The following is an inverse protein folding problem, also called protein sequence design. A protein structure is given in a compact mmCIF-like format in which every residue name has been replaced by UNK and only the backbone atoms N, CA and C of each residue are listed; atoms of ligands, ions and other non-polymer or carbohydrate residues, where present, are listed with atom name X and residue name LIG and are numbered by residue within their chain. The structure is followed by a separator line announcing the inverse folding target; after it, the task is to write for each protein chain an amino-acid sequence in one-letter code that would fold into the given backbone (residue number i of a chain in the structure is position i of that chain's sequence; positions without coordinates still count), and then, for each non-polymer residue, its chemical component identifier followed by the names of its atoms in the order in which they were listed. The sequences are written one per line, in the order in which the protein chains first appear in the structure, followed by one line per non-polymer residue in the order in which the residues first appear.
data_IF_304495782415
#
_entry.id   IF_304495782415
#
_cell.length_a   1.000
_cell.length_b   1.000
_cell.length_c   1.000
_cell.angle_alpha   90.00
_cell.angle_beta   90.00
_cell.angle_gamma   90.00
#
_symmetry.space_group_name_H-M   'P 1'
#
loop_
_entity.id
_entity.type
_entity.pdbx_description
1 polymer ?
#
# COMPACT_ATOMS: atom_id res chain seq x y z
N UNK A 1 -28.13 -13.83 6.24
CA UNK A 1 -26.44 -14.03 5.07
C UNK A 1 -26.58 -14.25 4.32
N UNK A 2 -25.30 -13.07 4.16
CA UNK A 2 -24.48 -13.28 2.64
C UNK A 2 -23.24 -13.56 2.23
N UNK A 3 -22.68 -14.08 1.64
CA UNK A 3 -21.55 -14.38 1.02
C UNK A 3 -20.88 -14.67 -0.11
N UNK A 4 -20.11 -13.54 -0.14
CA UNK A 4 -19.07 -12.81 -1.06
C UNK A 4 -17.72 -13.22 -1.02
N UNK A 5 -17.72 -13.53 -2.47
CA UNK A 5 -16.12 -13.74 -2.83
C UNK A 5 -15.66 -13.20 -3.85
N UNK A 6 -14.56 -12.52 -3.44
CA UNK A 6 -14.15 -12.03 -4.88
C UNK A 6 -12.48 -12.44 -5.43
N UNK A 7 -11.75 -12.12 -6.41
CA UNK A 7 -10.82 -12.38 -6.81
C UNK A 7 -10.50 -12.26 -8.37
N UNK A 8 -9.17 -11.56 -8.40
CA UNK A 8 -8.56 -11.36 -9.57
C UNK A 8 -7.26 -11.40 -9.98
N UNK A 9 -6.73 -12.45 -10.09
CA UNK A 9 -5.75 -12.97 -10.51
C UNK A 9 -5.00 -11.98 -11.59
N UNK A 10 -4.26 -11.53 -11.76
CA UNK A 10 -3.43 -10.13 -12.61
C UNK A 10 -1.73 -10.38 -12.52
N UNK A 11 -1.36 -10.71 -13.87
CA UNK A 11 0.09 -10.73 -14.14
C UNK A 11 0.19 -9.38 -15.43
N UNK A 12 0.79 -8.77 -15.61
CA UNK A 12 1.74 -7.43 -16.35
C UNK A 12 2.76 -6.93 -16.55
N UNK A 13 3.88 -6.65 -17.58
CA UNK A 13 4.48 -5.89 -17.85
C UNK A 13 3.94 -3.90 -17.21
N UNK A 14 5.34 -3.51 -16.61
CA UNK A 14 4.99 -2.19 -16.23
C UNK A 14 6.26 -1.77 -16.90
N UNK A 15 5.98 -0.58 -17.14
CA UNK A 15 6.68 0.94 -18.06
C UNK A 15 6.74 2.17 -16.86
N UNK A 16 7.90 1.94 -16.44
CA UNK A 16 8.31 3.19 -15.34
C UNK A 16 8.67 4.25 -15.87
N UNK A 17 9.47 4.38 -16.72
CA UNK A 17 10.56 5.16 -17.97
C UNK A 17 9.69 6.29 -18.08
N UNK A 18 9.92 7.80 -18.12
CA UNK A 18 9.45 8.47 -18.72
C UNK A 18 9.84 8.48 -20.13
N UNK A 19 9.12 8.85 -21.02
CA UNK A 19 9.27 8.77 -22.33
C UNK A 19 9.25 10.32 -22.93
N UNK A 20 10.77 10.62 -23.34
CA UNK A 20 10.80 12.18 -24.07
C UNK A 20 9.59 11.98 -25.47
N UNK A 21 9.82 13.33 -25.09
CA UNK A 21 8.26 13.62 -26.44
C UNK A 21 8.61 12.92 -28.00
N UNK A 22 10.27 13.38 -28.56
CA UNK A 22 10.69 12.38 -29.49
C UNK A 22 10.72 10.99 -29.62
N UNK A 23 11.08 10.09 -27.94
CA UNK A 23 11.01 9.35 -28.42
C UNK A 23 9.50 8.66 -28.23
N UNK A 24 8.66 8.83 -27.76
CA UNK A 24 7.17 9.29 -28.19
C UNK A 24 7.10 8.76 -29.21
N UNK A 25 7.45 10.09 -30.31
CA UNK A 25 6.88 10.15 -31.77
C UNK A 25 7.34 9.13 -32.78
N UNK A 26 9.09 8.48 -32.09
CA UNK A 26 9.75 7.97 -33.29
C UNK A 26 8.94 6.02 -32.79
N UNK A 27 9.15 6.03 -31.59
CA UNK A 27 8.68 4.87 -30.62
C UNK A 27 6.90 4.34 -30.87
N UNK A 28 6.37 5.22 -30.30
CA UNK A 28 4.89 4.99 -29.94
C UNK A 28 4.69 4.98 -28.84
N UNK A 29 3.40 4.62 -28.19
CA UNK A 29 3.00 4.75 -26.82
C UNK A 29 3.56 3.32 -25.94
N UNK A 30 4.15 2.38 -26.81
CA UNK A 30 4.23 1.20 -26.34
C UNK A 30 5.69 0.92 -26.29
N UNK A 31 6.63 2.02 -26.30
CA UNK A 31 7.67 1.62 -26.22
C UNK A 31 8.47 1.34 -24.98
N UNK A 32 8.69 0.02 -24.21
CA UNK A 32 9.68 0.10 -23.14
C UNK A 32 10.64 -0.75 -23.38
N UNK A 33 11.90 0.39 -22.82
CA UNK A 33 12.70 0.04 -22.95
C UNK A 33 13.38 -0.89 -22.05
N UNK A 34 12.74 -1.37 -21.55
CA UNK A 34 13.50 -2.44 -20.53
C UNK A 34 13.00 -3.76 -20.67
N UNK A 35 11.78 -3.73 -22.21
CA UNK A 35 11.54 -4.89 -22.84
C UNK A 35 11.62 -5.28 -23.83
N UNK A 36 12.23 -6.61 -24.30
CA UNK A 36 12.95 -6.77 -25.86
C UNK A 36 13.13 -8.31 -25.94
N UNK A 37 13.25 -8.38 -27.36
CA UNK A 37 13.62 -9.82 -27.44
C UNK A 37 14.28 -10.59 -27.54
N UNK A 38 14.74 -11.76 -27.52
CA UNK A 38 15.83 -13.22 -26.87
C UNK A 38 16.20 -13.58 -28.16
N UNK A 39 17.24 -13.74 -28.58
CA UNK A 39 17.60 -15.05 -29.83
C UNK A 39 17.21 -15.53 -29.32
N UNK A 40 16.61 -16.70 -30.06
CA UNK A 40 16.41 -18.58 -30.53
C UNK A 40 17.47 -19.37 -29.38
N UNK A 41 18.96 -18.88 -30.04
CA UNK A 41 19.67 -19.58 -28.75
C UNK A 41 19.95 -19.39 -27.97
N UNK A 42 19.93 -18.60 -26.89
CA UNK A 42 19.79 -17.48 -26.36
C UNK A 42 18.93 -18.25 -25.15
N UNK A 43 17.38 -18.21 -25.49
CA UNK A 43 15.99 -18.28 -25.04
C UNK A 43 16.40 -19.60 -24.52
N UNK A 44 16.98 -20.77 -25.34
CA UNK A 44 17.49 -21.69 -24.89
C UNK A 44 18.07 -22.41 -23.58
N UNK A 45 19.03 -21.09 -23.23
CA UNK A 45 20.16 -21.05 -22.34
C UNK A 45 19.45 -20.31 -20.82
N UNK A 46 18.23 -19.80 -21.19
CA UNK A 46 17.62 -18.93 -19.89
C UNK A 46 17.64 -19.72 -18.57
N UNK A 47 17.34 -21.10 -18.98
CA UNK A 47 17.49 -22.34 -17.41
C UNK A 47 15.44 -21.99 -17.24
N UNK A 48 15.63 -22.27 -15.71
CA UNK A 48 14.85 -22.76 -15.01
C UNK A 48 14.25 -20.81 -14.36
N UNK A 49 12.94 -20.69 -14.40
CA UNK A 49 12.21 -19.31 -13.57
C UNK A 49 11.67 -19.84 -12.49
N UNK A 50 11.20 -18.87 -11.75
CA UNK A 50 10.46 -19.45 -10.49
C UNK A 50 8.82 -20.04 -10.85
N UNK A 51 8.55 -21.02 -10.18
CA UNK A 51 7.53 -21.82 -10.98
C UNK A 51 6.11 -20.66 -10.35
N UNK A 52 5.69 -19.99 -10.43
CA UNK A 52 4.56 -19.39 -10.63
C UNK A 52 3.05 -20.55 -9.99
N UNK A 53 2.46 -19.68 -8.85
CA UNK A 53 0.96 -20.79 -8.40
C UNK A 53 0.34 -20.48 -9.22
N UNK A 54 -0.50 -21.70 -9.65
CA UNK A 54 -0.83 -22.37 -10.76
C UNK A 54 -2.23 -21.39 -10.84
N UNK A 55 -3.20 -20.93 -9.98
CA UNK A 55 -3.98 -20.00 -10.19
C UNK A 55 -3.74 -17.92 -10.53
N UNK A 56 -2.04 -18.13 -11.03
CA UNK A 56 -1.41 -16.70 -11.03
C UNK A 56 -1.59 -17.07 -12.56
N UNK A 57 -2.33 -16.35 -13.63
CA UNK A 57 -1.79 -15.90 -15.12
C UNK A 57 -0.56 -15.69 -15.51
N UNK A 58 -0.05 -17.12 -16.26
CA UNK A 58 1.28 -16.81 -16.49
C UNK A 58 2.25 -18.16 -17.08
N UNK A 59 2.11 -19.05 -16.45
CA UNK A 59 2.13 -20.25 -17.84
C UNK A 59 1.68 -20.64 -19.19
N UNK A 60 0.43 -20.49 -19.26
CA UNK A 60 0.05 -20.26 -20.30
C UNK A 60 -0.96 -18.85 -20.55
N UNK A 61 -0.56 -17.86 -20.27
CA UNK A 61 -0.73 -16.55 -20.76
C UNK A 61 0.02 -15.81 -21.41
N UNK A 62 -0.17 -16.27 -22.43
CA UNK A 62 0.89 -15.26 -23.45
C UNK A 62 -0.11 -14.49 -23.34
N UNK A 63 0.74 -13.32 -22.84
CA UNK A 63 0.42 -11.73 -22.88
C UNK A 63 -0.70 -11.90 -23.97
N UNK A 64 -2.05 -11.54 -23.92
CA UNK A 64 -2.97 -11.44 -24.95
C UNK A 64 -3.13 -10.02 -25.51
N UNK A 65 -2.42 -9.64 -25.33
CA UNK A 65 -2.34 -8.23 -25.96
C UNK A 65 -1.40 -8.11 -27.40
N UNK A 66 -1.43 -10.15 -27.71
CA UNK A 66 -0.61 -10.61 -28.87
C UNK A 66 0.15 -10.06 -29.55
N UNK A 67 0.35 -8.70 -30.33
CA UNK A 67 1.11 -8.50 -31.45
C UNK A 67 2.13 -7.60 -31.17
N UNK A 68 2.46 -7.29 -29.89
CA UNK A 68 3.27 -6.31 -29.44
C UNK A 68 4.26 -7.11 -28.17
N UNK A 69 4.19 -8.41 -27.93
CA UNK A 69 5.36 -9.37 -27.29
C UNK A 69 5.41 -10.19 -28.32
N UNK A 70 7.01 -10.71 -28.55
CA UNK A 70 7.94 -11.59 -29.24
C UNK A 70 7.37 -12.70 -28.34
N UNK A 71 7.05 -13.89 -28.53
CA UNK A 71 7.32 -15.19 -28.18
C UNK A 71 8.08 -15.77 -26.99
N UNK A 72 9.52 -14.75 -27.43
CA UNK A 72 10.69 -15.03 -27.04
C UNK A 72 10.98 -13.80 -26.82
N UNK A 73 10.65 -12.86 -25.63
CA UNK A 73 11.01 -11.88 -24.83
C UNK A 73 10.89 -11.64 -23.59
N UNK A 74 11.82 -10.74 -23.09
CA UNK A 74 12.04 -10.82 -21.64
C UNK A 74 11.68 -9.17 -21.18
N UNK A 75 10.63 -9.04 -20.37
CA UNK A 75 9.81 -7.74 -19.37
C UNK A 75 10.60 -7.64 -18.25
N UNK A 76 11.70 -6.49 -18.24
CA UNK A 76 12.21 -6.69 -16.60
C UNK A 76 11.30 -6.61 -15.46
N UNK A 77 10.35 -5.50 -15.51
CA UNK A 77 9.22 -5.40 -14.85
C UNK A 77 7.92 -6.27 -15.14
N UNK A 78 7.72 -7.39 -13.87
CA UNK A 78 6.24 -7.74 -14.28
C UNK A 78 5.49 -7.57 -12.73
N UNK A 79 4.65 -7.09 -12.81
CA UNK A 79 3.71 -7.01 -11.45
C UNK A 79 2.56 -8.01 -11.61
N UNK A 80 2.68 -9.15 -10.80
CA UNK A 80 1.83 -10.06 -10.58
C UNK A 80 1.31 -10.05 -9.28
N UNK A 81 -0.15 -10.16 -8.93
CA UNK A 81 -0.96 -10.55 -7.56
C UNK A 81 -2.47 -11.40 -7.63
N UNK A 82 -2.51 -11.81 -6.98
CA UNK A 82 -3.87 -12.44 -6.50
C UNK A 82 -4.17 -11.86 -5.33
N UNK A 83 -5.99 -11.06 -5.12
CA UNK A 83 -5.88 -10.75 -3.38
C UNK A 83 -7.51 -11.16 -3.29
N UNK A 84 -7.31 -12.38 -2.91
CA UNK A 84 -9.04 -12.71 -2.58
C UNK A 84 -9.52 -11.90 -1.64
N UNK A 85 -10.63 -11.93 -1.87
CA UNK A 85 -11.12 -11.28 -0.28
C UNK A 85 -12.71 -12.56 -0.38
N UNK A 86 -12.83 -12.82 1.04
CA UNK A 86 -14.17 -13.95 1.13
C UNK A 86 -14.37 -13.63 2.12
N UNK A 87 -15.86 -12.84 2.35
CA UNK A 87 -16.97 -12.31 3.33
C UNK A 87 -17.85 -12.83 3.71
N UNK A 88 -18.39 -13.12 5.06
CA UNK A 88 -19.45 -13.71 5.58
C UNK A 88 -20.50 -11.77 6.19
N UNK A 89 -21.49 -11.67 5.79
CA UNK A 89 -22.58 -11.01 6.28
C UNK A 89 -23.14 -11.34 7.19
N UNK A 90 -23.61 -11.12 8.21
CA UNK A 90 -25.07 -11.35 8.88
C UNK A 90 -25.73 -10.57 9.51
N UNK A 91 -27.04 -10.43 9.72
CA UNK A 91 -28.00 -10.12 9.94
C UNK A 91 -28.89 -10.22 10.64
N UNK A 92 -28.93 -9.99 11.90
CA UNK A 92 -30.10 -10.10 13.06
C UNK A 92 -30.61 -9.19 13.27
N UNK A 93 -32.38 -8.78 13.72
CA UNK A 93 -33.05 -8.03 14.21
C UNK A 93 -33.22 -8.86 15.70
N UNK A 94 -32.65 -8.57 16.71
CA UNK A 94 -32.84 -9.18 17.98
C UNK A 94 -34.09 -8.29 18.78
N UNK A 95 -34.70 -7.25 18.25
CA UNK A 95 -35.48 -6.55 18.85
C UNK A 95 -36.47 -5.61 17.79
N UNK A 96 -37.25 -5.27 17.95
CA UNK A 96 -37.92 -4.40 16.72
C UNK A 96 -36.97 -3.07 16.79
N UNK A 97 -36.49 -2.63 17.29
CA UNK A 97 -35.79 -1.60 17.33
C UNK A 97 -34.02 -2.02 17.51
N UNK A 98 -33.89 -2.91 17.41
CA UNK A 98 -32.14 -3.70 18.20
C UNK A 98 -31.78 -4.22 16.67
N UNK A 99 -30.84 -3.95 15.94
CA UNK A 99 -30.01 -5.19 15.17
C UNK A 99 -28.73 -5.14 15.12
N UNK A 100 -28.32 -6.55 15.25
CA UNK A 100 -26.69 -7.08 15.25
C UNK A 100 -26.47 -7.48 13.81
N UNK A 101 -25.39 -6.52 13.21
CA UNK A 101 -24.83 -7.04 12.23
C UNK A 101 -23.66 -6.69 12.56
N UNK A 102 -22.84 -8.36 11.79
CA UNK A 102 -21.68 -8.99 11.47
C UNK A 102 -20.96 -9.23 10.44
N UNK A 103 -19.53 -8.64 10.55
CA UNK A 103 -19.43 -8.84 8.96
C UNK A 103 -17.90 -10.18 9.87
N UNK A 104 -17.72 -10.83 8.84
CA UNK A 104 -16.46 -12.07 9.06
C UNK A 104 -15.92 -12.32 8.07
N UNK A 105 -14.74 -11.73 8.02
CA UNK A 105 -13.92 -11.88 6.26
C UNK A 105 -11.76 -12.66 6.65
N UNK A 106 -11.81 -13.12 5.22
CA UNK A 106 -10.21 -13.35 5.02
C UNK A 106 -10.21 -12.53 3.77
N UNK A 107 -8.63 -12.20 4.24
CA UNK A 107 -8.18 -11.31 2.53
C UNK A 107 -7.04 -12.26 2.44
N UNK A 108 -7.02 -13.16 1.59
CA UNK A 108 -5.55 -14.02 1.03
C UNK A 108 -4.90 -13.03 0.18
N UNK A 109 -3.42 -12.71 0.23
CA UNK A 109 -2.87 -12.27 -1.20
C UNK A 109 -1.45 -12.81 -1.57
N UNK A 110 -1.45 -12.80 -2.66
CA UNK A 110 0.12 -13.28 -3.03
C UNK A 110 0.92 -12.06 -4.02
N UNK A 111 1.79 -11.74 -3.80
CA UNK A 111 1.92 -10.66 -5.11
C UNK A 111 3.46 -10.88 -4.85
N UNK A 112 3.87 -9.74 -6.41
CA UNK A 112 5.48 -9.49 -6.33
C UNK A 112 5.31 -8.78 -7.61
N UNK A 113 6.66 -8.14 -7.78
CA UNK A 113 7.05 -7.64 -8.86
C UNK A 113 8.36 -7.94 -9.31
N UNK A 114 8.98 -8.07 -10.61
CA UNK A 114 10.23 -8.47 -10.92
C UNK A 114 11.07 -7.69 -11.15
N UNK A 115 12.26 -7.71 -11.06
CA UNK A 115 13.81 -6.57 -10.73
C UNK A 115 14.61 -7.43 -11.33
N UNK A 116 15.11 -6.08 -11.94
CA UNK A 116 17.03 -6.88 -12.66
C UNK A 116 17.49 -6.17 -11.62
N UNK A 117 18.45 -7.17 -11.28
CA UNK A 117 20.23 -7.25 -10.24
C UNK A 117 21.23 -7.50 -11.35
N UNK A 118 22.66 -6.49 -11.24
CA UNK A 118 23.59 -6.49 -12.05
C UNK A 118 23.58 -5.54 -13.18
N UNK A 119 24.96 -5.55 -13.74
CA UNK A 119 24.94 -4.73 -14.92
C UNK A 119 24.52 -4.42 -15.94
N UNK A 120 23.54 -3.40 -16.17
CA UNK A 120 22.29 -3.63 -17.69
C UNK A 120 23.44 -3.18 -18.73
N UNK A 121 22.82 -4.03 -19.54
CA UNK A 121 23.50 -4.06 -20.94
C UNK A 121 22.48 -3.44 -22.05
N UNK A 122 22.54 -2.34 -23.03
CA UNK A 122 21.78 -1.75 -23.91
C UNK A 122 22.19 -1.98 -25.42
N UNK A 123 21.71 -2.20 -26.01
CA UNK A 123 21.29 -2.28 -27.53
C UNK A 123 21.86 -0.71 -28.14
N UNK A 124 22.07 -0.80 -29.26
CA UNK A 124 22.20 0.61 -30.01
C UNK A 124 21.43 1.61 -30.17
N UNK A 125 20.04 0.79 -30.43
CA UNK A 125 18.33 1.86 -30.29
C UNK A 125 18.03 1.73 -28.61
N UNK A 126 18.62 1.76 -27.41
CA UNK A 126 18.33 2.18 -26.14
C UNK A 126 18.17 1.39 -25.80
N UNK A 127 17.44 -0.47 -25.94
CA UNK A 127 16.78 -1.35 -25.01
C UNK A 127 17.82 -1.82 -24.40
N UNK A 128 16.81 -2.78 -23.83
CA UNK A 128 17.81 -3.91 -23.11
C UNK A 128 18.37 -5.14 -23.93
N UNK A 129 19.70 -4.99 -23.76
CA UNK A 129 20.37 -5.93 -24.38
C UNK A 129 19.67 -7.58 -23.57
N UNK A 130 18.65 -8.08 -23.66
CA UNK A 130 19.03 -9.59 -22.85
C UNK A 130 19.91 -10.45 -23.52
N UNK A 131 19.95 -10.82 -24.61
CA UNK A 131 20.91 -11.60 -25.54
C UNK A 131 22.66 -11.28 -25.28
N UNK A 132 22.89 -9.98 -24.57
CA UNK A 132 24.39 -9.68 -24.16
C UNK A 132 24.58 -10.07 -22.85
N UNK A 133 23.35 -9.93 -21.66
CA UNK A 133 23.48 -10.59 -20.49
C UNK A 133 23.11 -11.78 -20.50
N UNK A 134 23.13 -12.66 -21.50
CA UNK A 134 23.00 -13.74 -21.26
C UNK A 134 24.03 -14.46 -21.57
N UNK A 135 24.14 -14.33 -22.86
CA UNK A 135 25.78 -14.59 -23.18
C UNK A 135 27.00 -14.60 -21.69
N UNK A 136 26.73 -13.50 -21.51
CA UNK A 136 27.58 -12.95 -20.13
C UNK A 136 27.61 -13.91 -18.78
N UNK A 137 26.30 -14.33 -18.90
CA UNK A 137 26.45 -15.46 -17.70
C UNK A 137 26.96 -16.51 -17.95
N UNK A 138 26.36 -17.54 -19.39
CA UNK A 138 26.58 -18.73 -19.69
C UNK A 138 28.22 -18.42 -20.12
N UNK A 139 29.14 -17.66 -20.12
CA UNK A 139 30.58 -18.18 -20.78
C UNK A 139 31.03 -17.35 -18.78
N UNK A 140 30.52 -16.96 -17.89
CA UNK A 140 31.39 -16.15 -16.46
C UNK A 140 32.57 -17.26 -15.85
N UNK A 141 32.34 -18.89 -16.09
CA UNK A 141 32.81 -20.07 -14.84
C UNK A 141 31.97 -19.38 -13.23
N UNK A 142 32.34 -20.39 -12.65
CA UNK A 142 32.54 -19.58 -11.25
C UNK A 142 34.15 -19.41 -10.63
N UNK A 143 33.78 -18.61 -9.84
CA UNK A 143 34.47 -17.59 -8.92
C UNK A 143 35.68 -18.80 -8.06
N UNK A 144 36.98 -18.48 -7.75
CA UNK A 144 37.91 -18.99 -7.20
C UNK A 144 37.06 -19.69 -5.85
N UNK A 145 36.11 -18.53 -5.31
CA UNK A 145 35.77 -19.31 -3.83
C UNK A 145 34.68 -20.54 -3.88
N UNK A 146 34.06 -20.12 -5.00
CA UNK A 146 32.99 -21.37 -5.13
C UNK A 146 33.46 -22.18 -5.47
N UNK A 147 34.49 -23.02 -6.44
CA UNK A 147 35.89 -23.91 -7.21
C UNK A 147 36.18 -23.97 -5.61
N UNK A 148 36.98 -23.67 -4.73
CA UNK A 148 37.48 -24.24 -3.10
C UNK A 148 36.10 -25.07 -2.76
N UNK A 149 34.81 -24.37 -2.63
CA UNK A 149 33.62 -25.15 -2.33
C UNK A 149 33.43 -26.27 -3.11
N UNK A 150 33.84 -26.42 -4.01
CA UNK A 150 33.69 -27.94 -5.07
C UNK A 150 32.54 -27.76 -5.99
N UNK A 151 31.67 -26.03 -6.46
CA UNK A 151 30.80 -25.56 -7.06
C UNK A 151 31.53 -25.68 -8.24
N UNK A 152 30.58 -25.85 -9.28
CA UNK A 152 31.05 -26.10 -11.05
C UNK A 152 30.36 -25.28 -11.40
N UNK A 153 30.44 -24.72 -12.81
CA UNK A 153 29.05 -23.95 -13.41
C UNK A 153 29.50 -22.34 -13.53
N UNK A 154 28.63 -21.38 -13.90
CA UNK A 154 28.65 -20.30 -14.53
C UNK A 154 27.96 -19.36 -13.11
N UNK A 155 28.80 -17.98 -12.91
CA UNK A 155 27.75 -17.39 -11.94
C UNK A 155 27.40 -16.41 -12.56
N UNK A 156 26.66 -15.94 -12.25
CA UNK A 156 25.57 -14.97 -13.04
C UNK A 156 25.81 -13.65 -12.23
N UNK A 157 26.33 -12.57 -13.05
CA UNK A 157 25.89 -11.33 -12.69
C UNK A 157 25.54 -10.15 -12.87
N UNK A 158 24.64 -10.81 -13.53
CA UNK A 158 23.46 -10.23 -13.45
C UNK A 158 21.80 -11.41 -13.48
N UNK A 159 21.12 -11.16 -12.47
CA UNK A 159 19.44 -12.20 -12.69
C UNK A 159 18.18 -11.11 -12.82
N UNK A 160 17.03 -11.57 -13.05
CA UNK A 160 15.89 -10.96 -12.47
C UNK A 160 15.55 -11.89 -11.04
N UNK A 161 15.06 -10.41 -9.93
CA UNK A 161 14.51 -11.11 -8.91
C UNK A 161 12.91 -10.66 -8.95
N UNK A 162 12.41 -11.40 -7.67
CA UNK A 162 11.14 -10.84 -8.01
C UNK A 162 10.95 -10.81 -5.97
N UNK A 163 10.75 -9.65 -5.86
CA UNK A 163 9.75 -8.58 -4.44
C UNK A 163 8.30 -9.42 -4.39
N UNK A 164 8.65 -9.87 -3.48
CA UNK A 164 7.34 -10.68 -2.93
C UNK A 164 6.87 -10.02 -1.64
N UNK A 165 5.27 -9.87 -1.73
CA UNK A 165 4.45 -9.07 -0.55
C UNK A 165 3.14 -10.31 -0.73
N UNK A 166 3.63 -11.19 0.14
CA UNK A 166 2.06 -12.33 0.43
C UNK A 166 1.65 -11.51 2.19
N UNK A 167 0.07 -11.53 1.59
CA UNK A 167 -0.44 -10.88 2.98
C UNK A 167 -1.80 -11.78 3.37
N UNK A 168 -1.95 -12.28 4.03
CA UNK A 168 -3.13 -13.24 4.92
C UNK A 168 -3.65 -12.45 5.84
N UNK A 169 -4.83 -11.53 5.77
CA UNK A 169 -5.69 -10.76 7.01
C UNK A 169 -7.02 -11.79 7.10
N UNK A 170 -7.68 -11.59 8.52
CA UNK A 170 -8.93 -12.08 8.95
C UNK A 170 -9.58 -11.02 9.84
N UNK A 171 -10.45 -10.58 9.80
CA UNK A 171 -11.49 -10.05 10.23
C UNK A 171 -12.35 -10.32 10.69
N UNK A 172 -13.36 -9.52 11.80
CA UNK A 172 -14.23 -9.71 12.50
C UNK A 172 -15.15 -7.96 13.19
N UNK A 173 -15.87 -7.94 12.25
CA UNK A 173 -16.73 -6.43 12.77
C UNK A 173 -18.20 -6.45 13.21
N UNK A 174 -18.10 -6.78 14.15
CA UNK A 174 -19.74 -6.93 15.31
C UNK A 174 -20.25 -5.23 15.53
N UNK A 175 -21.66 -5.08 14.68
CA UNK A 175 -22.05 -4.19 15.54
C UNK A 175 -23.60 -4.08 15.81
N UNK A 176 -23.77 -3.56 17.31
CA UNK A 176 -25.22 -3.29 17.33
C UNK A 176 -25.65 -1.92 17.07
N UNK A 177 -27.14 -2.36 16.19
CA UNK A 177 -27.59 -0.81 16.27
C UNK A 177 -28.93 -0.75 16.66
N UNK A 178 -29.18 0.23 17.62
CA UNK A 178 -30.22 0.49 18.52
C UNK A 178 -31.02 1.82 18.51
N UNK A 179 -32.07 1.79 18.29
CA UNK A 179 -33.20 2.95 18.22
C UNK A 179 -33.72 3.22 19.91
N UNK A 180 -32.90 3.97 20.69
CA UNK A 180 -33.33 3.91 21.91
C UNK A 180 -34.45 4.76 21.92
N UNK A 181 -35.63 5.55 21.12
CA UNK A 181 -36.32 6.23 21.06
C UNK A 181 -36.78 6.68 19.71
N UNK A 182 -37.80 7.61 19.48
CA UNK A 182 -38.00 8.34 17.77
C UNK A 182 -37.21 9.24 17.44
N UNK A 183 -35.90 9.82 18.30
CA UNK A 183 -35.00 10.77 18.23
C UNK A 183 -33.48 10.07 18.55
N UNK A 184 -33.24 8.91 19.39
CA UNK A 184 -31.91 8.76 19.71
C UNK A 184 -31.48 7.53 19.38
N UNK A 185 -30.33 7.39 17.90
CA UNK A 185 -30.06 5.90 17.57
C UNK A 185 -28.93 5.68 17.79
N UNK A 186 -28.50 4.64 18.30
CA UNK A 186 -26.96 4.13 19.03
C UNK A 186 -26.35 3.46 18.40
N UNK A 187 -24.93 3.47 17.83
CA UNK A 187 -24.43 2.27 17.39
C UNK A 187 -23.20 1.91 18.79
N UNK A 188 -22.94 0.29 18.76
CA UNK A 188 -21.22 0.13 19.07
C UNK A 188 -20.98 -0.93 18.21
N UNK A 189 -19.70 -0.65 18.69
CA UNK A 189 -19.19 -2.04 17.45
C UNK A 189 -17.50 -1.95 17.74
N UNK A 190 -17.61 -3.12 17.52
CA UNK A 190 -15.94 -3.68 17.31
C UNK A 190 -14.84 -3.94 15.93
N UNK A 191 -14.15 -4.07 16.09
CA UNK A 191 -13.28 -3.99 15.01
C UNK A 191 -11.92 -4.75 15.54
N UNK A 192 -12.07 -5.94 15.24
CA UNK A 192 -10.88 -7.09 15.51
C UNK A 192 -10.32 -7.78 13.97
N UNK A 193 -8.83 -7.58 14.11
CA UNK A 193 -8.02 -7.90 13.25
C UNK A 193 -7.05 -8.76 12.95
N UNK A 194 -6.28 -9.28 12.20
CA UNK A 194 -4.89 -10.25 12.31
C UNK A 194 -4.47 -10.10 11.20
N UNK A 195 -3.39 -9.58 10.83
CA UNK A 195 -2.53 -9.93 9.76
C UNK A 195 -1.06 -10.33 9.60
N UNK A 196 -0.91 -11.36 8.77
CA UNK A 196 0.77 -12.08 8.63
C UNK A 196 1.16 -11.69 7.18
N UNK A 197 1.97 -10.83 7.37
CA UNK A 197 3.40 -10.15 5.95
C UNK A 197 4.51 -10.61 5.37
N UNK A 198 4.59 -11.39 4.51
CA UNK A 198 6.10 -12.04 4.10
C UNK A 198 6.45 -10.83 2.94
N UNK A 199 7.07 -10.55 3.30
CA UNK A 199 8.12 -9.40 2.62
C UNK A 199 9.54 -10.39 2.13
N UNK A 200 9.67 -10.74 1.04
CA UNK A 200 11.21 -11.23 0.81
C UNK A 200 11.47 -10.78 -0.76
N UNK A 201 12.37 -10.90 -0.96
CA UNK A 201 13.25 -11.33 -2.37
C UNK A 201 13.66 -12.33 -2.77
N UNK A 202 13.77 -12.77 -4.02
CA UNK A 202 13.51 -14.12 -4.68
C UNK A 202 14.12 -14.71 -5.58
N UNK A 203 15.46 -15.17 -6.51
CA UNK A 203 15.66 -15.31 -7.57
C UNK A 203 14.80 -15.59 -8.22
N UNK A 204 14.42 -15.12 -9.36
CA UNK A 204 13.38 -15.48 -10.69
C UNK A 204 14.15 -16.21 -11.64
N UNK A 205 15.13 -15.82 -11.94
CA UNK A 205 15.77 -15.85 -13.07
C UNK A 205 17.10 -15.76 -12.92
N UNK A 206 18.21 -16.96 -13.32
CA UNK A 206 19.97 -16.63 -13.49
C UNK A 206 20.13 -16.31 -15.05
N UNK A 207 19.16 -15.86 -15.74
CA UNK A 207 19.33 -15.57 -17.05
C UNK A 207 20.64 -16.11 -17.51
N UNK A 208 20.70 -17.32 -17.70
CA UNK A 208 21.73 -18.52 -18.46
C UNK A 208 22.85 -19.04 -17.28
N UNK A 209 23.12 -18.44 -16.25
CA UNK A 209 23.75 -18.88 -15.33
C UNK A 209 23.73 -19.97 -14.21
N UNK A 210 24.15 -20.46 -13.27
CA UNK A 210 23.93 -21.66 -12.73
C UNK A 210 23.46 -21.02 -11.15
N UNK A 211 24.36 -19.97 -10.34
CA UNK A 211 24.46 -19.42 -9.52
C UNK A 211 24.17 -18.22 -9.74
N UNK A 212 23.88 -17.50 -8.32
CA UNK A 212 24.10 -16.33 -7.71
C UNK A 212 24.60 -15.85 -6.64
N UNK A 213 25.73 -15.27 -6.60
CA UNK A 213 26.09 -14.84 -4.82
C UNK A 213 25.42 -13.61 -4.40
N UNK A 214 25.00 -14.38 -3.31
CA UNK A 214 24.50 -13.12 -2.35
C UNK A 214 25.16 -13.46 -0.47
N UNK A 215 25.35 -12.66 -0.12
CA UNK A 215 25.54 -12.52 1.57
C UNK A 215 24.82 -12.07 2.05
N UNK A 216 23.71 -11.27 1.88
CA UNK A 216 22.70 -10.32 2.71
C UNK A 216 22.40 -11.93 4.05
N UNK A 217 21.96 -13.10 3.58
CA UNK A 217 21.11 -14.16 4.96
C UNK A 217 22.51 -14.18 5.61
N UNK A 218 22.37 -13.73 6.76
CA UNK A 218 23.58 -13.70 7.94
C UNK A 218 23.74 -15.14 8.73
N UNK A 219 22.79 -16.19 8.47
CA UNK A 219 22.47 -17.58 8.83
C UNK A 219 23.36 -18.29 7.89
N UNK A 220 23.66 -18.32 6.61
CA UNK A 220 24.52 -18.90 5.92
C UNK A 220 26.08 -18.24 5.19
N UNK A 221 26.55 -19.34 5.12
CA UNK A 221 28.09 -19.12 4.31
C UNK A 221 28.38 -20.18 3.70
N UNK A 222 29.54 -20.12 3.18
CA UNK A 222 30.11 -20.80 1.99
C UNK A 222 29.28 -20.99 0.79
N UNK A 223 29.06 -22.37 0.78
CA UNK A 223 27.80 -22.95 -0.57
C UNK A 223 26.88 -22.41 -0.13
N UNK A 224 26.05 -22.14 0.74
CA UNK A 224 24.96 -21.47 1.20
C UNK A 224 24.61 -19.66 0.41
N UNK A 225 25.74 -19.54 0.24
CA UNK A 225 25.76 -17.88 -0.59
C UNK A 225 25.50 -17.74 -1.93
N UNK A 226 25.64 -19.02 -2.54
CA UNK A 226 25.28 -19.08 -4.10
C UNK A 226 24.21 -19.97 -4.04
N UNK A 227 23.30 -18.78 -4.84
CA UNK A 227 21.65 -18.82 -4.80
C UNK A 227 21.58 -19.30 -5.91
N UNK A 228 20.48 -20.00 -6.14
CA UNK A 228 19.44 -20.70 -7.18
C UNK A 228 18.24 -19.88 -7.37
N UNK A 229 17.96 -20.37 -8.46
CA UNK A 229 16.12 -20.03 -8.75
C UNK A 229 15.68 -20.70 -7.56
N UNK A 230 15.00 -19.94 -7.26
CA UNK A 230 13.79 -19.54 -6.30
C UNK A 230 14.40 -19.41 -4.47
N UNK A 231 15.55 -19.17 -4.18
CA UNK A 231 16.56 -18.92 -3.24
C UNK A 231 16.20 -17.19 -2.84
N UNK A 232 15.66 -17.21 -1.42
CA UNK A 232 15.81 -15.82 -0.77
C UNK A 232 17.17 -15.16 -1.12
N UNK A 233 16.91 -13.38 -1.05
CA UNK A 233 17.97 -13.19 -1.35
C UNK A 233 17.45 -11.66 -0.79
N UNK A 234 18.96 -10.45 -0.41
CA UNK A 234 18.32 -9.16 -0.37
C UNK A 234 17.84 -9.23 1.47
N UNK A 235 16.83 -9.41 1.53
CA UNK A 235 15.66 -9.47 2.52
C UNK A 235 15.02 -10.77 2.94
N UNK A 236 14.36 -10.82 3.79
CA UNK A 236 13.10 -12.13 4.40
C UNK A 236 12.53 -11.73 5.49
N UNK A 237 11.23 -10.57 5.51
CA UNK A 237 10.64 -10.71 6.87
C UNK A 237 9.23 -10.35 6.90
N UNK A 238 8.76 -10.89 8.37
CA UNK A 238 7.46 -11.73 8.50
C UNK A 238 7.18 -10.49 9.51
N UNK A 239 6.10 -9.76 8.97
CA UNK A 239 5.40 -8.78 9.87
C UNK A 239 4.18 -9.33 10.57
N UNK A 240 3.54 -9.53 11.76
CA UNK A 240 2.38 -9.37 12.36
C UNK A 240 1.70 -8.52 12.58
N UNK A 241 0.72 -7.69 12.07
CA UNK A 241 -0.33 -6.87 12.75
C UNK A 241 -1.23 -7.54 13.50
N UNK A 242 -1.75 -6.91 14.62
CA UNK A 242 -3.02 -7.40 15.48
C UNK A 242 -3.66 -6.16 15.99
N UNK A 243 -4.67 -5.98 15.66
CA UNK A 243 -5.47 -4.75 15.76
C UNK A 243 -6.71 -5.34 16.33
N UNK A 244 -7.44 -4.31 17.82
CA UNK A 244 -8.07 -4.10 18.39
C UNK A 244 -8.94 -2.68 18.40
N UNK A 245 -10.23 -3.03 18.12
CA UNK A 245 -10.92 -1.30 18.40
C UNK A 245 -12.26 -1.89 18.78
N UNK A 246 -12.86 -0.87 19.12
CA UNK A 246 -14.32 -0.25 19.61
C UNK A 246 -14.82 1.05 19.08
N UNK A 247 -15.76 0.87 18.99
CA UNK A 247 -16.50 2.60 18.76
C UNK A 247 -17.80 2.82 19.31
N UNK A 248 -18.43 4.02 19.02
CA UNK A 248 -19.90 3.99 19.90
C UNK A 248 -19.78 5.40 18.83
N UNK A 249 -21.34 5.66 18.53
CA UNK A 249 -21.92 6.45 18.04
C UNK A 249 -23.44 6.66 18.29
N UNK A 250 -23.89 7.91 18.63
CA UNK A 250 -25.33 8.74 19.10
C UNK A 250 -25.61 9.52 18.16
N UNK A 251 -26.47 8.92 17.37
CA UNK A 251 -26.86 10.37 16.54
C UNK A 251 -28.32 10.63 17.16
N UNK A 252 -28.54 11.87 17.16
CA UNK A 252 -29.83 12.64 17.77
C UNK A 252 -30.30 13.64 16.86
N UNK A 253 -32.28 12.79 16.49
CA UNK A 253 -32.57 13.86 15.64
C UNK A 253 -34.08 14.52 15.84
N UNK A 254 -34.03 15.70 16.10
CA UNK A 254 -35.33 16.02 16.46
C UNK A 254 -35.94 17.65 15.88
N UNK A 255 -36.84 17.53 15.32
CA UNK A 255 -37.39 18.55 14.64
C UNK A 255 -36.32 19.18 13.28
N UNK A 256 -35.67 20.34 13.60
CA UNK A 256 -35.23 21.22 12.66
C UNK A 256 -33.47 20.54 12.94
N UNK A 257 -33.30 20.07 14.18
CA UNK A 257 -31.72 19.74 14.90
C UNK A 257 -31.24 18.04 14.85
N UNK A 258 -30.23 18.19 14.01
CA UNK A 258 -29.66 17.01 14.25
C UNK A 258 -28.51 17.10 14.76
N UNK A 259 -27.81 16.29 15.62
CA UNK A 259 -26.20 16.26 16.64
C UNK A 259 -26.23 14.87 16.33
N UNK A 260 -24.46 14.78 16.35
CA UNK A 260 -24.38 13.51 16.73
C UNK A 260 -22.61 13.62 17.58
N UNK A 261 -22.62 12.26 18.42
CA UNK A 261 -21.61 11.98 19.18
C UNK A 261 -20.88 10.72 18.61
N UNK A 262 -19.37 10.37 18.25
CA UNK A 262 -18.54 9.38 18.30
C UNK A 262 -17.42 9.21 18.85
N UNK A 263 -17.65 8.11 19.61
CA UNK A 263 -16.33 7.62 20.24
C UNK A 263 -15.34 6.57 19.74
N UNK A 264 -14.28 6.30 19.80
CA UNK A 264 -13.33 5.59 19.12
C UNK A 264 -12.30 5.36 20.01
N UNK A 265 -11.82 4.00 20.38
CA UNK A 265 -10.61 3.89 20.79
C UNK A 265 -9.98 2.41 19.95
N UNK A 266 -8.76 2.17 19.92
CA UNK A 266 -7.76 1.14 19.00
C UNK A 266 -6.49 1.47 19.69
N UNK A 267 -6.27 -0.28 18.94
CA UNK A 267 -5.19 -0.73 20.03
C UNK A 267 -4.19 -1.60 19.15
N UNK A 268 -2.89 -1.46 18.38
CA UNK A 268 -2.30 -2.28 17.15
C UNK A 268 -0.78 -2.43 18.11
N UNK A 269 -0.78 -4.24 17.80
CA UNK A 269 0.41 -4.47 18.31
C UNK A 269 1.54 -4.92 17.07
N UNK A 270 2.35 -4.72 16.88
CA UNK A 270 3.14 -5.61 15.74
C UNK A 270 4.33 -5.82 16.19
N UNK A 271 4.79 -6.97 15.25
CA UNK A 271 5.55 -7.79 15.36
C UNK A 271 6.89 -7.83 13.89
N UNK A 272 7.77 -7.81 14.12
CA UNK A 272 8.87 -8.12 12.90
C UNK A 272 9.87 -9.10 13.52
N UNK A 273 9.96 -10.36 12.18
CA UNK A 273 11.32 -11.04 12.40
C UNK A 273 11.73 -11.04 11.08
N UNK A 274 13.14 -10.82 11.13
CA UNK A 274 13.96 -10.36 10.25
C UNK A 274 14.59 -11.95 10.21
N UNK A 275 14.47 -12.65 8.78
CA UNK A 275 14.65 -14.00 8.88
C UNK A 275 16.33 -14.21 8.45
N UNK A 276 16.89 -12.82 7.87
CA UNK A 276 18.17 -12.92 7.47
C UNK A 276 19.12 -12.58 8.32
N UNK A 277 19.06 -11.84 9.81
CA UNK A 277 19.69 -11.72 10.98
C UNK A 277 20.48 -12.94 11.45
N UNK A 278 21.70 -12.90 12.20
CA UNK A 278 21.96 -13.93 12.98
C UNK A 278 21.11 -14.34 14.01
N UNK A 279 20.52 -16.25 13.85
CA UNK A 279 19.75 -16.27 14.57
C UNK A 279 18.24 -16.14 14.44
N UNK A 280 17.67 -15.43 13.37
CA UNK A 280 16.54 -14.65 13.41
C UNK A 280 16.00 -13.90 14.33
N UNK A 281 16.26 -12.84 14.56
CA UNK A 281 15.69 -11.60 15.51
C UNK A 281 14.15 -11.57 15.21
N UNK A 282 13.43 -11.20 16.51
CA UNK A 282 11.99 -11.25 16.52
C UNK A 282 11.99 -10.07 17.60
N UNK A 283 11.18 -8.71 16.96
CA UNK A 283 11.22 -7.52 17.51
C UNK A 283 9.44 -7.32 17.87
N UNK A 284 9.24 -7.27 18.98
CA UNK A 284 7.72 -7.14 19.34
C UNK A 284 7.30 -5.84 19.91
N UNK A 285 6.53 -5.11 19.24
CA UNK A 285 6.22 -3.72 19.80
C UNK A 285 5.18 -3.82 21.34
N UNK A 286 4.77 -2.66 22.02
CA UNK A 286 3.86 -2.41 23.36
C UNK A 286 2.86 -1.70 21.82
N UNK A 287 1.40 -2.42 22.68
CA UNK A 287 0.17 -2.53 22.21
C UNK A 287 0.63 -0.61 21.58
N UNK A 288 0.14 -0.21 20.99
CA UNK A 288 0.18 1.19 20.30
C UNK A 288 -1.59 1.85 20.19
N UNK A 289 -1.76 3.00 20.82
CA UNK A 289 -3.47 3.21 20.77
C UNK A 289 -3.51 4.23 19.81
N UNK A 290 -4.65 4.83 19.70
CA UNK A 290 -5.71 5.71 18.66
C UNK A 290 -6.54 5.71 19.42
N UNK A 291 -7.20 7.06 19.30
CA UNK A 291 -8.22 7.41 19.80
C UNK A 291 -8.88 8.43 19.33
N UNK A 292 -10.37 8.73 19.14
CA UNK A 292 -10.95 9.73 18.24
C UNK A 292 -12.24 10.18 19.20
N UNK A 293 -12.76 11.33 19.36
CA UNK A 293 -13.80 11.93 19.45
C UNK A 293 -14.32 12.87 18.42
N UNK A 294 -15.46 12.57 18.15
CA UNK A 294 -15.97 13.81 17.09
C UNK A 294 -17.78 13.87 17.69
N UNK A 295 -17.70 15.40 17.65
CA UNK A 295 -18.80 15.95 17.83
C UNK A 295 -19.48 16.67 16.33
N UNK A 296 -20.60 17.02 16.30
CA UNK A 296 -21.42 16.90 15.49
C UNK A 296 -22.89 17.59 15.38
N UNK A 297 -23.10 18.85 14.47
CA UNK A 297 -24.41 18.65 14.62
C UNK A 297 -25.14 19.89 12.91
N UNK A 298 -26.14 19.94 13.04
CA UNK A 298 -27.03 21.00 12.14
C UNK A 298 -28.15 20.96 12.52
N UNK A 299 -28.09 22.15 12.00
CA UNK A 299 -29.63 22.73 12.31
C UNK A 299 -30.27 23.64 10.72
N UNK A 300 -31.79 23.10 11.05
CA UNK A 300 -32.42 23.45 9.88
C UNK A 300 -32.93 24.85 9.86
N UNK A 301 -32.63 26.04 10.02
CA UNK A 301 -32.90 27.42 9.82
C UNK A 301 -34.08 27.65 9.39
N UNK A 302 -34.48 27.21 8.47
CA UNK A 302 -35.74 27.10 7.49
C UNK A 302 -35.32 25.86 5.90
N UNK A 303 -36.60 25.90 5.13
CA UNK A 303 -36.35 24.58 4.19
C UNK A 303 -35.08 24.82 3.21
N UNK A 304 -34.60 25.54 3.36
CA UNK A 304 -34.06 26.79 2.02
C UNK A 304 -32.41 26.98 2.67
N UNK A 305 -31.98 26.93 4.08
CA UNK A 305 -30.93 26.80 4.77
C UNK A 305 -30.45 26.24 5.77
N UNK A 306 -29.71 25.31 5.72
CA UNK A 306 -29.03 24.51 7.14
C UNK A 306 -27.67 24.72 7.34
N UNK A 307 -27.39 25.37 8.58
CA UNK A 307 -26.14 25.62 9.11
C UNK A 307 -25.33 24.16 9.66
N UNK A 308 -24.15 23.82 9.68
CA UNK A 308 -23.94 22.94 10.22
C UNK A 308 -22.39 23.16 11.41
N UNK A 309 -21.80 22.31 12.19
CA UNK A 309 -20.57 22.77 12.67
C UNK A 309 -19.92 21.10 13.37
N UNK A 310 -19.02 20.89 12.98
CA UNK A 310 -17.90 20.09 13.52
C UNK A 310 -16.80 19.77 14.49
N UNK A 311 -16.44 19.14 15.50
CA UNK A 311 -15.40 19.36 15.58
C UNK A 311 -15.10 18.16 16.30
N UNK A 312 -13.66 17.58 16.11
CA UNK A 312 -12.61 16.28 16.45
C UNK A 312 -10.86 16.53 16.88
N UNK A 313 -11.19 15.61 17.77
CA UNK A 313 -10.16 15.72 18.65
C UNK A 313 -9.71 13.56 18.14
N UNK A 314 -8.69 13.84 17.55
CA UNK A 314 -7.76 12.44 17.19
C UNK A 314 -6.66 12.34 16.99
N UNK A 315 -6.32 10.96 18.22
CA UNK A 315 -4.55 10.19 18.28
C UNK A 315 -4.96 9.12 17.23
N UNK A 316 -3.70 9.32 16.34
CA UNK A 316 -3.58 7.71 15.48
C UNK A 316 -3.05 6.89 16.16
N UNK A 317 -3.68 5.58 15.96
CA UNK A 317 -2.68 4.59 15.87
C UNK A 317 -1.36 4.21 14.75
N UNK A 318 -0.28 4.23 15.15
CA UNK A 318 0.75 4.75 14.44
C UNK A 318 0.97 3.39 13.39
N UNK A 319 1.24 3.68 12.13
CA UNK A 319 1.64 2.60 11.24
C UNK A 319 2.87 1.92 11.48
N UNK A 320 3.08 0.60 11.36
CA UNK A 320 4.18 -0.32 11.72
C UNK A 320 5.45 0.11 11.59
N UNK A 321 5.84 0.74 10.36
CA UNK A 321 6.82 1.63 10.20
C UNK A 321 7.51 2.72 10.81
N UNK A 322 6.69 3.48 11.46
CA UNK A 322 6.44 4.33 12.78
C UNK A 322 7.16 3.98 13.93
N UNK A 323 6.88 2.66 13.92
CA UNK A 323 7.23 1.59 15.60
C UNK A 323 8.28 0.93 15.46
N UNK A 324 8.66 0.20 14.13
CA UNK A 324 9.47 -1.01 14.03
C UNK A 324 10.41 -0.44 12.94
N UNK A 325 11.43 0.13 12.79
CA UNK A 325 12.86 -0.20 12.23
C UNK A 325 13.08 -1.25 11.49
N UNK A 326 12.65 -1.85 10.26
CA UNK A 326 12.84 -3.10 9.79
C UNK A 326 14.15 -3.00 9.79
N UNK A 327 14.90 -1.86 9.58
CA UNK A 327 16.28 -2.07 8.24
C UNK A 327 18.00 -2.21 9.64
N UNK A 328 17.16 -1.59 10.63
CA UNK A 328 17.72 -1.85 11.76
C UNK A 328 17.53 -2.81 13.06
N UNK A 329 16.21 -3.62 12.60
CA UNK A 329 15.99 -4.43 13.78
C UNK A 329 15.80 -3.77 15.19
N UNK A 330 15.15 -3.10 15.00
CA UNK A 330 14.91 -2.15 16.79
C UNK A 330 13.77 -1.25 16.66
N UNK A 331 13.05 -1.32 18.08
CA UNK A 331 12.32 -0.30 17.86
C UNK A 331 12.27 1.43 17.83
N UNK A 332 11.35 1.89 17.43
CA UNK A 332 11.69 3.58 17.45
C UNK A 332 11.00 3.95 18.78
N UNK A 333 11.84 4.24 19.94
CA UNK A 333 11.58 4.95 21.15
C UNK A 333 11.09 6.22 21.16
N UNK A 334 11.74 6.77 19.92
CA UNK A 334 11.48 8.27 20.13
C UNK A 334 9.84 8.76 19.21
N UNK A 335 9.21 7.49 19.15
CA UNK A 335 8.27 7.60 17.99
C UNK A 335 6.95 8.40 19.19
N UNK A 336 6.63 9.40 19.04
CA UNK A 336 5.33 10.03 19.41
C UNK A 336 4.16 9.58 18.68
N UNK A 337 2.59 9.72 19.26
CA UNK A 337 1.62 9.16 18.17
C UNK A 337 1.08 10.12 17.54
N UNK A 338 0.51 10.22 16.42
CA UNK A 338 0.64 11.31 15.94
C UNK A 338 -1.14 12.35 16.03
N UNK A 339 -1.21 13.63 16.14
CA UNK A 339 -2.49 13.89 16.66
C UNK A 339 -2.84 14.91 15.57
N UNK A 340 -4.58 15.15 15.61
CA UNK A 340 -5.19 15.62 14.69
C UNK A 340 -6.23 16.60 15.11
N UNK A 341 -6.71 17.50 15.34
CA UNK A 341 -7.46 17.98 15.96
C UNK A 341 -8.46 18.78 14.70
N UNK A 342 -9.44 19.18 14.59
CA UNK A 342 -10.27 19.45 13.28
C UNK A 342 -11.92 20.09 13.99
N UNK A 343 -12.08 21.40 13.40
CA UNK A 343 -13.07 22.25 13.59
C UNK A 343 -13.15 22.59 12.23
N UNK A 344 -14.55 22.04 11.99
CA UNK A 344 -15.90 22.46 10.56
C UNK A 344 -16.95 23.77 10.68
N UNK A 345 -17.42 24.36 10.02
CA UNK A 345 -18.81 25.35 10.14
C UNK A 345 -18.89 25.60 9.37
N UNK A 346 -20.13 25.90 8.80
CA UNK A 346 -20.68 25.85 7.25
C UNK A 346 -22.18 26.03 7.18
N UNK A 347 -22.48 26.57 6.17
CA UNK A 347 -24.10 26.81 5.99
C UNK A 347 -23.93 26.10 4.26
N UNK A 348 -25.58 25.49 4.11
CA UNK A 348 -25.78 24.79 2.48
C UNK A 348 -27.49 25.78 2.30
N UNK A 349 -27.37 26.10 1.49
CA UNK A 349 -28.31 26.22 0.55
C UNK A 349 -29.43 25.80 -0.46
N UNK A 350 -30.29 25.85 -0.57
CA UNK A 350 -31.22 25.52 -1.44
C UNK A 350 -32.47 26.14 -1.67
N UNK A 351 -32.07 26.62 -2.96
CA UNK A 351 -33.54 28.01 -3.55
C UNK A 351 -33.94 27.91 -4.81
N UNK A 352 -34.86 28.32 -5.14
CA UNK A 352 -35.83 28.04 -6.43
C UNK A 352 -36.41 26.76 -6.72
N UNK A 353 -36.45 26.29 -5.70
CA UNK A 353 -37.30 25.06 -5.88
C UNK A 353 -36.42 24.02 -6.12
N UNK A 354 -35.03 24.16 -5.68
CA UNK A 354 -34.09 22.87 -5.82
C UNK A 354 -33.30 23.67 -6.92
N UNK A 355 -33.23 24.79 -8.15
CA UNK A 355 -32.63 24.75 -9.16
C UNK A 355 -31.49 25.62 -8.79
N UNK A 356 -31.26 26.44 -7.88
CA UNK A 356 -30.10 26.74 -7.27
C UNK A 356 -30.08 26.02 -6.15
N UNK A 357 -28.72 25.44 -5.97
CA UNK A 357 -28.20 24.91 -4.20
C UNK A 357 -27.02 25.65 -4.17
N UNK A 358 -25.90 25.34 -3.06
CA UNK A 358 -24.90 25.80 -2.54
C UNK A 358 -24.14 24.98 -1.13
N UNK A 359 -23.22 25.95 -1.09
CA UNK A 359 -22.40 25.74 0.65
C UNK A 359 -21.43 26.25 0.41
N UNK A 360 -21.61 26.74 2.05
CA UNK A 360 -20.04 27.72 2.05
C UNK A 360 -19.56 26.52 3.48
N UNK A 361 -18.22 26.23 3.64
CA UNK A 361 -17.56 25.83 4.91
C UNK A 361 -16.41 26.33 4.97
N UNK A 362 -15.89 26.93 5.97
CA UNK A 362 -14.77 26.98 6.86
C UNK A 362 -14.26 25.93 8.04
N UNK A 363 -13.29 25.53 7.50
CA UNK A 363 -12.04 24.29 8.10
C UNK A 363 -10.98 24.91 8.87
N UNK A 364 -10.42 24.22 9.53
CA UNK A 364 -9.34 24.34 10.74
C UNK A 364 -8.54 22.98 10.83
N UNK A 365 -7.63 22.43 10.58
CA UNK A 365 -6.92 21.55 10.76
C UNK A 365 -5.34 21.77 11.66
N UNK A 366 -5.36 21.00 12.70
CA UNK A 366 -3.96 21.17 13.53
C UNK A 366 -3.77 19.77 13.31
N UNK A 367 -2.50 19.46 12.84
CA UNK A 367 -1.62 17.95 12.81
C UNK A 367 -0.11 17.92 13.37
N UNK A 368 -0.21 17.27 14.72
CA UNK A 368 0.71 17.39 15.76
C UNK A 368 1.85 15.86 15.93
N UNK A 369 3.05 16.40 16.28
CA UNK A 369 3.97 14.87 16.32
C UNK A 369 3.66 14.59 14.98
N UNK A 370 3.72 14.76 13.48
CA UNK A 370 3.74 14.11 12.35
C UNK A 370 5.19 13.60 11.86
N UNK A 371 5.10 12.00 11.85
CA UNK A 371 6.33 11.42 11.18
C UNK A 371 6.22 11.10 9.81
N UNK A 372 7.97 11.47 8.88
CA UNK A 372 7.71 11.09 7.92
C UNK A 372 9.10 10.77 7.49
N UNK A 373 9.74 9.62 7.04
CA UNK A 373 10.58 8.85 6.56
C UNK A 373 10.93 9.39 5.00
N UNK A 374 12.19 9.74 5.34
CA UNK A 374 12.66 10.65 3.90
C UNK A 374 13.93 9.94 3.51
N UNK A 375 13.98 8.73 2.33
CA UNK A 375 15.77 8.70 1.98
C UNK A 375 16.62 9.96 1.41
N UNK A 376 17.93 9.82 2.01
CA UNK A 376 18.65 10.82 1.75
C UNK A 376 19.72 10.12 0.90
N UNK A 377 20.30 11.37 -0.11
CA UNK A 377 21.30 11.15 -0.91
C UNK A 377 22.35 11.29 -0.59
N UNK A 378 23.32 10.00 0.18
CA UNK A 378 24.08 10.27 1.04
C UNK A 378 25.22 9.09 0.11
N UNK A 379 26.22 10.27 -0.64
CA UNK A 379 27.03 9.00 -1.42
C UNK A 379 27.95 7.75 -0.73
N UNK A 380 28.03 7.97 0.69
CA UNK A 380 28.91 7.07 1.30
C UNK A 380 28.03 6.51 1.76
N UNK A 381 26.64 6.48 1.88
CA UNK A 381 25.71 5.43 2.85
C UNK A 381 24.43 5.44 2.15
N UNK A 382 24.49 4.45 0.39
CA UNK A 382 23.36 4.92 -0.29
C UNK A 382 22.27 4.13 0.05
N UNK A 383 20.96 4.57 -0.24
CA UNK A 383 20.03 3.79 0.59
C UNK A 383 19.63 4.32 2.38
N UNK A 384 20.40 5.31 2.67
CA UNK A 384 20.43 5.88 4.14
C UNK A 384 18.82 6.67 4.09
N UNK A 385 18.02 6.48 5.25
CA UNK A 385 16.95 6.84 5.19
C UNK A 385 16.96 8.18 6.67
N UNK A 386 16.15 9.10 7.24
CA UNK A 386 15.80 10.10 8.05
C UNK A 386 14.41 9.91 8.86
N UNK A 387 14.53 9.58 9.94
CA UNK A 387 12.90 9.53 10.45
C UNK A 387 12.88 11.15 10.85
N UNK A 388 11.50 11.97 10.31
CA UNK A 388 11.44 13.57 10.77
C UNK A 388 10.70 13.08 11.48
N UNK A 389 10.46 13.23 12.82
CA UNK A 389 9.00 13.27 13.69
C UNK A 389 9.69 14.74 14.66
N UNK A 390 7.64 14.95 15.08
CA UNK A 390 7.53 16.15 15.65
C UNK A 390 7.19 17.44 14.23
N UNK A 391 6.68 16.75 13.70
CA UNK A 391 6.23 18.18 12.64
C UNK A 391 5.08 18.52 13.03
N UNK A 392 5.04 20.08 12.96
CA UNK A 392 3.58 20.53 13.23
C UNK A 392 3.18 20.99 11.88
N UNK A 393 1.72 21.00 11.70
CA UNK A 393 1.17 21.58 10.43
C UNK A 393 -0.43 22.25 10.66
N UNK A 394 -0.81 23.32 10.18
CA UNK A 394 -1.82 23.84 10.49
C UNK A 394 -2.65 23.94 8.90
N UNK A 395 -3.37 23.61 9.17
CA UNK A 395 -4.22 23.65 7.79
C UNK A 395 -5.48 24.90 7.79
N UNK A 396 -6.19 25.70 7.06
CA UNK A 396 -7.19 25.89 7.33
C UNK A 396 -7.53 26.44 5.72
N UNK A 397 -8.80 26.83 5.76
CA UNK A 397 -9.30 27.23 4.53
C UNK A 397 -11.23 27.54 4.48
N UNK A 398 -11.60 28.22 3.28
CA UNK A 398 -12.83 28.37 2.75
C UNK A 398 -13.06 27.39 1.62
N UNK A 399 -14.02 26.48 1.79
CA UNK A 399 -14.85 26.34 0.25
C UNK A 399 -15.73 26.40 0.39
N UNK A 400 -16.19 26.45 -0.99
CA UNK A 400 -18.02 26.95 -1.38
C UNK A 400 -17.93 26.04 -2.98
N UNK A 401 -19.13 25.91 -2.68
CA UNK A 401 -20.01 25.24 -4.54
C UNK A 401 -21.28 26.08 -4.17
N UNK A 402 -21.59 25.93 -5.59
CA UNK A 402 -22.39 26.26 -6.26
C UNK A 402 -23.00 25.91 -7.43
N UNK A 403 -24.69 25.29 -7.05
CA UNK A 403 -24.81 24.51 -8.94
C UNK A 403 -26.14 25.38 -9.32
N UNK A 404 -26.43 25.70 -9.90
CA UNK A 404 -27.67 26.16 -11.19
C UNK A 404 -27.86 25.56 -12.02
N UNK A 405 -29.14 25.31 -11.96
CA UNK A 405 -29.80 24.38 -12.90
C UNK A 405 -30.97 25.31 -13.16
N UNK A 406 -31.03 25.69 -14.03
CA UNK A 406 -32.20 26.60 -15.10
C UNK A 406 -33.33 26.11 -15.27
N UNK A 407 -32.85 24.55 -16.04
CA UNK A 407 -33.71 23.89 -16.72
C UNK A 407 -32.75 22.23 -16.89
N UNK A 408 -33.64 21.56 -17.24
CA UNK A 408 -33.14 19.84 -17.07
C UNK A 408 -31.73 19.98 -17.90
N UNK A 409 -31.71 20.11 -18.82
CA UNK A 409 -30.45 19.70 -20.49
C UNK A 409 -29.42 20.39 -19.63
N UNK A 410 -29.12 21.64 -18.62
CA UNK A 410 -28.32 22.85 -18.04
C UNK A 410 -28.20 22.63 -16.99
N UNK A 411 -26.62 22.46 -16.65
CA UNK A 411 -26.22 23.02 -15.15
C UNK A 411 -25.12 22.99 -15.16
N UNK A 412 -24.65 24.35 -14.35
CA UNK A 412 -23.57 24.91 -14.12
C UNK A 412 -23.08 24.70 -12.78
N UNK A 413 -22.23 23.79 -12.51
CA UNK A 413 -21.18 24.27 -11.18
C UNK A 413 -20.05 24.95 -11.13
N UNK A 414 -20.10 25.76 -9.85
CA UNK A 414 -18.83 26.37 -9.74
C UNK A 414 -18.57 25.71 -8.00
N UNK A 415 -17.02 25.77 -7.96
CA UNK A 415 -16.59 24.89 -6.89
C UNK A 415 -14.99 25.81 -6.66
N UNK A 416 -14.47 25.92 -5.47
CA UNK A 416 -13.36 26.85 -5.33
C UNK A 416 -13.17 26.56 -4.16
N UNK A 417 -11.58 27.08 -3.70
CA UNK A 417 -11.26 26.99 -2.47
C UNK A 417 -10.00 27.94 -1.80
N UNK A 418 -9.97 28.54 -1.12
CA UNK A 418 -8.82 29.69 -0.64
C UNK A 418 -8.38 28.84 0.79
N UNK A 419 -7.00 28.89 1.02
CA UNK A 419 -6.47 27.88 1.85
C UNK A 419 -5.16 28.73 2.19
N UNK A 420 -4.63 28.38 3.46
CA UNK A 420 -3.43 28.35 4.09
C UNK A 420 -3.32 27.18 5.02
N UNK A 421 -2.10 26.60 3.96
CA UNK A 421 -1.67 24.93 4.89
C UNK A 421 -0.04 25.71 5.13
N UNK A 422 0.48 25.21 6.34
CA UNK A 422 1.85 25.87 6.36
C UNK A 422 2.55 24.82 7.59
N UNK A 423 3.79 24.71 8.06
CA UNK A 423 4.22 23.95 9.11
C UNK A 423 4.51 24.99 9.90
N UNK A 424 3.93 25.01 11.61
CA UNK A 424 4.08 25.99 12.55
C UNK A 424 5.39 25.70 13.04
N UNK A 425 5.91 24.62 13.02
CA UNK A 425 7.63 24.66 13.90
C UNK A 425 8.50 24.03 12.74
N UNK A 426 9.87 24.72 13.25
CA UNK A 426 11.18 23.41 12.42
C UNK A 426 11.24 22.53 13.41
N UNK A 427 11.57 21.48 12.51
CA UNK A 427 12.40 20.42 13.37
C UNK A 427 13.48 19.59 12.91
N UNK A 428 14.28 19.05 13.73
CA UNK A 428 15.40 18.75 13.60
C UNK A 428 15.64 17.40 13.25
N UNK A 429 16.30 16.73 11.76
CA UNK A 429 16.00 15.40 11.47
C UNK A 429 17.04 14.95 12.43
N UNK A 430 16.79 13.66 12.60
CA UNK A 430 17.77 13.09 13.53
C UNK A 430 17.89 11.34 12.51
#
# INVERSE_FOLDING_TARGET
FEFIMLGSPQRHGVNYFYQTKERFDEQGRYYNALHNEVSASNWSKIGTKVQLPDWMPGSGWNNTEGERIADKSITQRTNMFHKPIMQLNHSLKLADNMTLLTAAYYSGGEGGGTRYRGSRKWTSDGRADWDAVIQANTTAGMNSAGQALGLSGNLSGAIQATSRNNQYTYGLMPRLITDINDQLEVTVGLDWRTAKIEHYREVYSLLGGDYYYNTSNKNLSGAGNYKQVGDKIEYYDINTVDWTGFYGQAVYTTGPLSAFAVFSSTSAKFTNEDQFVKGKAKIESDPQSGNQLKLGGSYNLSDALTVFGNFGLTTLTPAMDKVVDEDYGTLNVDYKPEKANFFDVGAKFRQMNGMLTGGINYYVVDWKDRAIRRGVQDPTTPDAFVNITGLNQSHSGLEYTIAYQPMEMLRFDLRGHMSNWEYTDNVNAK
#
